data_IF_381224420679
#
_entry.id   IF_381224420679
#
_cell.length_a   1.000
_cell.length_b   1.000
_cell.length_c   1.000
_cell.angle_alpha   90.00
_cell.angle_beta   90.00
_cell.angle_gamma   90.00
#
_symmetry.space_group_name_H-M   'P 1'
#
loop_
_entity.id
_entity.type
_entity.pdbx_description
1 polymer ?
#
# COMPACT_ATOMS: atom_id res chain seq x y z
N UNK A 1 25.56 -24.54 15.06
CA UNK A 1 25.55 -22.71 14.58
C UNK A 1 25.39 -22.57 13.02
N UNK A 2 24.31 -22.33 13.02
CA UNK A 2 23.91 -21.50 12.13
C UNK A 2 24.53 -20.21 10.97
N UNK A 3 25.40 -20.75 10.00
CA UNK A 3 26.32 -19.72 9.41
C UNK A 3 25.78 -18.42 9.34
N UNK A 4 25.77 -17.35 9.62
CA UNK A 4 25.15 -16.13 9.20
C UNK A 4 25.92 -15.68 7.82
N UNK A 5 24.93 -15.33 7.07
CA UNK A 5 25.34 -14.73 5.70
C UNK A 5 25.93 -12.91 6.45
N UNK A 6 27.01 -13.13 5.01
CA UNK A 6 27.73 -11.74 5.37
C UNK A 6 27.79 -11.13 4.15
N UNK A 7 28.47 -9.82 4.28
CA UNK A 7 28.95 -8.90 2.61
C UNK A 7 30.02 -9.48 2.45
N UNK A 8 30.81 -8.52 1.53
CA UNK A 8 32.25 -8.60 1.17
C UNK A 8 33.24 -7.84 1.89
N UNK A 9 32.60 -6.92 2.87
CA UNK A 9 33.03 -6.27 3.68
C UNK A 9 32.85 -7.00 5.43
N UNK A 10 32.74 -8.84 5.72
CA UNK A 10 32.33 -9.23 6.58
C UNK A 10 31.44 -8.53 7.36
N UNK A 11 30.51 -7.67 7.14
CA UNK A 11 29.32 -7.35 7.72
C UNK A 11 28.16 -8.39 7.53
N UNK A 12 27.70 -8.64 9.06
CA UNK A 12 26.44 -9.58 8.77
C UNK A 12 25.22 -9.08 8.09
N UNK A 13 24.65 -9.56 7.31
CA UNK A 13 23.62 -9.48 6.71
C UNK A 13 21.92 -9.96 7.48
N UNK A 14 21.04 -9.11 7.37
CA UNK A 14 19.72 -9.70 8.12
C UNK A 14 19.02 -10.41 7.23
N UNK A 15 17.80 -11.04 7.81
CA UNK A 15 17.24 -12.01 7.31
C UNK A 15 16.64 -11.47 5.53
N UNK A 16 16.00 -11.99 4.69
CA UNK A 16 15.67 -11.27 3.44
C UNK A 16 16.98 -10.18 3.08
N UNK A 17 17.86 -9.70 3.24
CA UNK A 17 19.06 -9.00 3.06
C UNK A 17 19.82 -9.58 2.06
N UNK A 18 20.79 -9.51 0.83
CA UNK A 18 21.56 -9.92 0.04
C UNK A 18 22.43 -8.62 -0.83
N UNK A 19 23.77 -9.11 -1.14
CA UNK A 19 24.69 -8.31 -1.73
C UNK A 19 24.15 -9.16 -3.10
N UNK A 20 24.09 -7.69 -4.21
CA UNK A 20 24.35 -8.69 -5.30
C UNK A 20 25.97 -8.19 -5.98
N UNK A 21 25.67 -9.13 -7.22
CA UNK A 21 27.09 -9.04 -8.06
C UNK A 21 27.60 -7.30 -8.09
N UNK A 22 27.11 -6.81 -8.58
CA UNK A 22 26.93 -5.55 -8.73
C UNK A 22 27.72 -4.71 -7.34
N UNK A 23 27.58 -4.70 -6.62
CA UNK A 23 28.03 -4.13 -5.23
C UNK A 23 26.54 -3.65 -4.39
N UNK A 24 25.06 -3.88 -5.29
CA UNK A 24 24.07 -2.92 -4.57
C UNK A 24 23.42 -4.16 -3.33
N UNK A 25 22.60 -3.47 -1.88
CA UNK A 25 22.41 -4.34 -1.40
C UNK A 25 20.65 -4.62 -2.05
N UNK A 26 19.99 -5.67 -1.65
CA UNK A 26 18.85 -6.16 -2.18
C UNK A 26 17.86 -6.96 -0.51
N UNK A 27 16.70 -6.30 -0.29
CA UNK A 27 16.02 -6.70 0.60
C UNK A 27 14.56 -7.58 0.42
N UNK A 28 14.65 -8.59 0.46
CA UNK A 28 13.30 -9.35 -0.15
C UNK A 28 12.46 -9.42 1.23
N UNK A 29 10.74 -9.37 0.61
CA UNK A 29 9.99 -9.09 1.92
C UNK A 29 8.67 -9.51 1.18
N UNK A 30 7.75 -9.82 1.95
CA UNK A 30 6.21 -10.99 1.54
C UNK A 30 5.59 -9.13 1.92
N UNK A 31 4.69 -8.56 1.37
CA UNK A 31 3.90 -7.46 1.23
C UNK A 31 2.26 -8.16 1.99
N UNK A 32 1.86 -7.45 2.60
CA UNK A 32 -0.03 -7.58 3.55
C UNK A 32 -0.49 -8.63 2.29
N UNK A 33 -0.45 -8.65 0.92
CA UNK A 33 -1.41 -8.86 -0.23
C UNK A 33 -0.35 -10.56 0.09
N UNK A 34 0.54 -10.95 0.55
CA UNK A 34 1.41 -12.10 0.12
C UNK A 34 2.36 -12.32 -0.90
N UNK A 35 2.11 -11.10 -1.55
CA UNK A 35 3.13 -10.82 -2.73
C UNK A 35 4.52 -10.43 -2.02
N UNK A 36 5.30 -11.33 -3.09
CA UNK A 36 6.79 -11.22 -2.86
C UNK A 36 7.83 -9.82 -3.88
N UNK A 37 8.35 -9.14 -2.73
CA UNK A 37 8.67 -7.16 -2.89
C UNK A 37 10.04 -7.19 -2.96
N UNK A 38 10.91 -7.00 -3.75
CA UNK A 38 12.26 -6.13 -3.34
C UNK A 38 12.59 -5.19 -3.15
N UNK A 39 13.36 -4.75 -2.40
CA UNK A 39 13.86 -2.98 -2.72
C UNK A 39 15.66 -2.93 -2.69
N UNK A 40 16.16 -1.86 -3.44
CA UNK A 40 17.45 -2.05 -3.56
C UNK A 40 17.87 -0.54 -3.20
N UNK A 41 19.53 -0.94 -2.12
CA UNK A 41 20.07 0.35 -1.99
C UNK A 41 21.50 -0.10 -2.47
N UNK A 42 22.49 0.85 -2.95
CA UNK A 42 24.00 1.08 -2.73
C UNK A 42 24.36 1.29 -1.84
N UNK A 43 23.67 1.31 -0.50
CA UNK A 43 24.34 1.37 0.90
C UNK A 43 23.65 0.31 1.99
N UNK A 44 23.95 -0.12 2.87
CA UNK A 44 23.44 -1.23 3.97
C UNK A 44 22.95 -0.11 4.90
N UNK A 45 23.89 0.58 5.20
CA UNK A 45 23.30 1.14 6.65
C UNK A 45 23.48 3.00 6.19
N UNK A 46 22.93 3.78 6.79
CA UNK A 46 22.99 5.45 6.86
C UNK A 46 24.25 5.95 6.93
N UNK A 47 25.21 5.35 7.34
CA UNK A 47 26.53 5.70 8.08
C UNK A 47 27.72 5.12 6.51
N UNK A 48 27.11 4.57 5.36
CA UNK A 48 28.03 4.05 4.38
C UNK A 48 28.27 4.96 3.36
N UNK A 49 29.33 5.31 2.58
CA UNK A 49 29.38 6.31 1.87
C UNK A 49 28.50 5.97 0.17
N UNK A 50 28.33 6.36 -0.58
CA UNK A 50 27.51 6.03 -1.86
C UNK A 50 28.73 5.92 -2.66
N UNK A 51 28.77 4.91 -3.94
CA UNK A 51 30.06 4.93 -4.77
C UNK A 51 29.97 5.88 -5.68
N UNK A 52 31.13 6.41 -5.91
CA UNK A 52 31.16 7.40 -7.07
C UNK A 52 30.57 6.99 -8.37
N UNK A 53 29.65 8.82 -8.14
CA UNK A 53 28.81 8.85 -9.56
C UNK A 53 27.60 7.52 -9.26
N UNK A 54 27.30 7.63 -8.49
CA UNK A 54 25.70 6.98 -8.06
C UNK A 54 25.41 8.22 -6.77
N UNK A 55 23.63 8.57 -7.67
CA UNK A 55 22.92 9.21 -6.85
C UNK A 55 22.85 8.72 -4.99
N UNK A 56 23.06 9.51 -4.25
CA UNK A 56 22.49 9.20 -3.00
C UNK A 56 21.13 8.98 -2.88
N UNK A 57 20.98 7.75 -2.10
CA UNK A 57 19.93 7.19 -1.37
C UNK A 57 19.93 7.06 -0.27
N UNK A 58 18.60 6.54 0.20
CA UNK A 58 17.81 5.72 1.82
C UNK A 58 18.59 4.65 1.50
N UNK A 59 19.81 4.34 2.80
CA UNK A 59 19.51 3.10 3.32
C UNK A 59 18.87 1.83 3.11
N UNK A 60 19.09 0.80 2.74
CA UNK A 60 18.57 -0.34 2.52
C UNK A 60 18.22 -0.92 4.29
N UNK A 61 18.71 -0.05 5.51
CA UNK A 61 18.49 -0.93 6.63
C UNK A 61 17.20 0.69 6.43
N UNK A 62 17.26 1.70 6.84
CA UNK A 62 16.23 2.82 6.61
C UNK A 62 14.59 2.55 5.74
N UNK A 63 14.89 1.70 4.80
CA UNK A 63 14.02 1.18 3.84
C UNK A 63 13.42 0.65 4.32
N UNK A 64 13.77 -1.08 4.94
CA UNK A 64 13.67 -1.64 5.70
C UNK A 64 12.59 -1.39 6.58
N UNK A 65 13.24 -0.49 7.57
CA UNK A 65 12.57 0.07 8.51
C UNK A 65 11.12 0.75 8.46
N UNK A 66 11.35 1.21 7.40
CA UNK A 66 9.75 1.92 7.02
C UNK A 66 8.66 0.68 6.64
N UNK A 67 9.59 -0.16 5.68
CA UNK A 67 8.31 -0.82 5.13
C UNK A 67 7.95 -1.74 6.07
N UNK A 68 8.41 -2.43 7.48
CA UNK A 68 8.33 -2.76 8.73
C UNK A 68 7.36 -2.39 9.23
N UNK A 69 7.06 -0.57 9.28
CA UNK A 69 7.03 0.08 9.86
C UNK A 69 4.97 0.21 8.82
N UNK A 70 5.22 0.47 8.24
CA UNK A 70 4.05 -0.01 7.15
C UNK A 70 3.43 -0.48 7.08
N UNK A 71 4.06 -1.95 6.84
CA UNK A 71 3.74 -2.89 7.43
C UNK A 71 2.51 -3.02 8.85
N UNK A 72 3.49 -2.83 9.99
CA UNK A 72 2.99 -3.04 11.16
C UNK A 72 1.05 -1.89 11.32
N UNK A 73 1.58 -0.57 10.56
CA UNK A 73 0.29 -0.04 10.85
C UNK A 73 -0.60 -0.40 9.64
N UNK A 74 -0.80 -1.43 8.80
CA UNK A 74 -1.98 -1.95 7.97
C UNK A 74 -1.76 -1.16 6.88
N UNK A 75 -0.64 -0.41 6.63
CA UNK A 75 -0.85 1.31 5.29
C UNK A 75 -0.50 -0.48 3.90
N UNK A 76 -1.58 -0.83 3.05
CA UNK A 76 -1.60 -1.47 2.42
C UNK A 76 -1.24 -0.66 0.96
N UNK A 77 0.30 -0.94 0.49
CA UNK A 77 0.66 -0.01 -1.06
C UNK A 77 -0.50 0.10 -1.65
N UNK A 78 -0.51 1.57 -2.38
CA UNK A 78 -1.71 1.66 -3.25
C UNK A 78 -3.26 1.15 -2.80
N UNK A 79 -3.60 0.77 -1.59
CA UNK A 79 -4.72 0.19 -1.12
C UNK A 79 -5.78 -1.00 -1.71
N UNK A 80 -4.44 -1.89 -1.92
CA UNK A 80 -5.00 -2.86 -3.00
C UNK A 80 -5.31 -2.78 -4.24
N UNK A 81 -5.35 -1.22 -5.02
CA UNK A 81 -5.79 -0.95 -5.83
C UNK A 81 -7.43 -1.20 -5.62
N UNK A 82 -7.80 -0.96 -4.35
CA UNK A 82 -9.47 -1.40 -4.28
C UNK A 82 -9.75 0.29 -4.23
N UNK A 83 -10.83 -0.13 -5.19
CA UNK A 83 -11.99 1.05 -5.55
C UNK A 83 -12.80 1.64 -4.55
N UNK A 84 -13.61 2.90 -4.38
CA UNK A 84 -14.48 2.72 -3.57
C UNK A 84 -15.73 2.15 -3.38
N UNK A 85 -15.87 1.85 -4.82
CA UNK A 85 -16.69 1.05 -5.03
C UNK A 85 -16.91 -0.41 -4.53
N UNK A 86 -15.51 -1.12 -4.59
CA UNK A 86 -15.27 -2.42 -4.36
C UNK A 86 -15.26 -2.68 -2.59
N UNK A 87 -14.77 -1.65 -1.81
CA UNK A 87 -14.96 -1.31 -0.94
C UNK A 87 -16.36 -1.50 -0.28
N UNK A 88 -17.28 -0.63 -0.49
CA UNK A 88 -18.42 -0.46 -0.57
C UNK A 88 -19.35 -1.84 -0.66
N UNK A 89 -19.02 -2.19 -1.39
CA UNK A 89 -19.55 -3.91 -2.33
C UNK A 89 -19.06 -4.64 -0.54
N UNK A 90 -17.75 -4.58 -0.22
CA UNK A 90 -17.50 -5.84 0.61
C UNK A 90 -17.89 -5.41 1.92
N UNK A 91 -18.24 -4.04 2.11
CA UNK A 91 -18.95 -3.89 3.50
C UNK A 91 -20.17 -4.48 3.72
N UNK A 92 -21.40 -3.92 2.40
CA UNK A 92 -22.51 -4.67 2.50
C UNK A 92 -22.18 -5.80 2.33
N UNK A 93 -21.66 -6.63 2.00
CA UNK A 93 -21.39 -8.40 2.04
C UNK A 93 -20.96 -8.59 3.43
N UNK A 94 -20.60 -7.66 4.52
CA UNK A 94 -20.39 -8.00 5.94
C UNK A 94 -21.63 -8.56 6.54
N UNK A 95 -22.29 -7.36 5.91
CA UNK A 95 -23.81 -6.70 7.10
C UNK A 95 -24.93 -8.42 6.41
N UNK A 96 -24.65 -9.29 7.92
CA UNK A 96 -26.02 -10.13 7.33
C UNK A 96 -27.70 -9.67 8.16
N UNK A 97 -28.47 -10.37 7.99
CA UNK A 97 -29.78 -10.06 8.60
C UNK A 97 -30.18 -8.74 8.23
N UNK A 98 -30.18 -7.97 7.17
CA UNK A 98 -30.03 -6.67 6.79
C UNK A 98 -31.52 -6.18 6.02
N UNK A 99 -33.13 -5.61 6.84
CA UNK A 99 -33.97 -5.51 6.60
C UNK A 99 -33.97 -5.36 4.84
N UNK A 100 -35.42 -5.74 4.18
CA UNK A 100 -35.24 -5.10 2.72
C UNK A 100 -35.41 -4.08 2.40
N UNK A 101 -35.90 -2.98 3.15
CA UNK A 101 -35.97 -1.46 2.88
C UNK A 101 -34.52 -1.21 3.11
N UNK A 102 -33.71 -1.39 3.81
CA UNK A 102 -32.42 -1.04 4.34
C UNK A 102 -31.45 -1.49 3.02
N UNK A 103 -31.63 -2.96 2.49
CA UNK A 103 -31.25 -3.89 1.33
C UNK A 103 -31.65 -2.72 -0.14
N UNK A 104 -32.67 -2.24 -0.31
CA UNK A 104 -33.07 -1.28 -1.26
C UNK A 104 -32.23 0.17 -1.20
N UNK A 105 -32.22 0.51 -0.14
CA UNK A 105 -31.46 1.45 0.30
C UNK A 105 -29.66 1.26 -0.19
N UNK A 106 -29.31 0.13 0.21
CA UNK A 106 -27.74 -0.07 -0.55
C UNK A 106 -27.71 -0.55 -1.32
N UNK A 107 -28.64 -0.82 -2.35
CA UNK A 107 -28.58 -0.67 -3.65
C UNK A 107 -28.47 0.19 -4.35
N UNK A 108 -29.02 1.26 -3.82
CA UNK A 108 -29.34 2.74 -4.56
C UNK A 108 -28.08 3.30 -4.45
N UNK A 109 -27.18 2.77 -3.39
CA UNK A 109 -26.35 3.66 -3.30
C UNK A 109 -25.09 3.28 -3.91
N UNK A 110 -24.80 2.12 -3.97
CA UNK A 110 -24.24 1.05 -5.25
C UNK A 110 -24.60 1.60 -6.85
N UNK A 111 -25.66 1.89 -6.94
CA UNK A 111 -25.81 1.88 -8.42
C UNK A 111 -25.09 3.29 -8.68
N UNK A 112 -25.30 4.49 -7.89
CA UNK A 112 -25.22 6.18 -7.97
C UNK A 112 -23.25 5.77 -7.93
N UNK A 113 -22.91 4.79 -7.17
CA UNK A 113 -20.94 4.78 -6.78
C UNK A 113 -20.60 4.23 -8.22
N UNK A 114 -22.09 3.17 -8.80
CA UNK A 114 -21.57 2.79 -10.44
C UNK A 114 -21.63 3.35 -11.37
N UNK A 115 -22.19 4.39 -11.36
CA UNK A 115 -22.09 5.50 -12.41
C UNK A 115 -21.01 6.96 -12.70
N UNK A 116 -21.29 7.30 -10.95
CA UNK A 116 -20.17 8.22 -10.77
C UNK A 116 -18.85 7.98 -10.75
N UNK A 117 -17.89 8.79 -10.99
CA UNK A 117 -16.13 8.75 -11.32
C UNK A 117 -15.56 8.47 -9.97
N UNK A 118 -16.01 8.70 -9.13
CA UNK A 118 -15.77 8.88 -7.60
C UNK A 118 -15.44 7.22 -7.07
N UNK A 119 -16.53 6.44 -7.60
CA UNK A 119 -16.59 4.76 -7.24
C UNK A 119 -15.46 4.36 -8.19
N UNK A 120 -14.78 4.39 -8.92
CA UNK A 120 -13.64 3.88 -9.69
C UNK A 120 -12.51 4.51 -8.80
N UNK A 121 -12.43 5.59 -8.33
CA UNK A 121 -10.97 6.04 -7.32
C UNK A 121 -10.72 4.42 -6.52
N UNK A 122 -9.42 4.81 -6.23
CA UNK A 122 -8.92 4.05 -5.35
C UNK A 122 -9.38 4.70 -3.82
N UNK A 123 -8.73 3.70 -3.00
CA UNK A 123 -8.99 4.86 -1.76
C UNK A 123 -8.38 5.25 -1.07
N UNK A 124 -6.72 4.92 -1.48
CA UNK A 124 -5.49 5.57 -0.98
C UNK A 124 -5.59 7.02 -1.59
N UNK A 125 -6.22 7.17 -2.68
CA UNK A 125 -5.96 8.47 -3.11
C UNK A 125 -7.28 9.23 -2.88
N UNK A 126 -8.24 8.90 -2.32
CA UNK A 126 -9.18 9.69 -1.91
C UNK A 126 -9.15 10.80 -0.72
N UNK A 127 -9.57 11.71 -1.16
CA UNK A 127 -9.54 13.11 0.37
C UNK A 127 -11.22 13.21 0.85
N UNK A 128 -11.04 14.12 1.66
CA UNK A 128 -12.37 14.58 2.61
C UNK A 128 -13.17 15.39 1.29
N UNK A 129 -12.23 15.91 0.81
CA UNK A 129 -12.87 16.99 -0.13
C UNK A 129 -13.80 16.36 -1.38
N UNK A 130 -12.99 15.30 -1.95
CA UNK A 130 -13.58 14.53 -2.79
C UNK A 130 -15.04 13.98 -2.46
N UNK A 131 -14.63 13.01 -1.44
CA UNK A 131 -16.22 12.71 -0.87
C UNK A 131 -17.27 13.91 -0.70
N UNK A 132 -16.98 15.22 -0.05
CA UNK A 132 -17.78 16.27 -0.11
C UNK A 132 -18.44 16.33 -1.14
N UNK A 133 -17.67 16.65 -2.29
CA UNK A 133 -18.14 17.03 -3.45
C UNK A 133 -19.17 15.74 -4.07
N UNK A 134 -18.67 14.62 -4.03
CA UNK A 134 -19.88 13.71 -4.75
C UNK A 134 -21.21 13.59 -3.78
N UNK A 135 -21.08 13.95 -2.73
CA UNK A 135 -22.39 14.01 -1.63
C UNK A 135 -23.05 15.21 -2.24
N UNK A 136 -22.57 15.80 -2.05
CA UNK A 136 -22.91 17.48 -3.12
C UNK A 136 -23.49 17.40 -4.07
N UNK A 137 -23.01 16.88 -5.37
CA UNK A 137 -23.35 16.50 -6.57
C UNK A 137 -24.83 15.88 -6.33
N UNK A 138 -24.66 14.69 -5.89
CA UNK A 138 -25.90 13.72 -5.47
C UNK A 138 -26.99 14.45 -5.43
N UNK A 139 -27.16 15.09 -4.63
CA UNK A 139 -28.01 16.12 -3.84
C UNK A 139 -28.72 16.78 -4.86
N UNK A 140 -27.58 17.85 -5.51
CA UNK A 140 -28.54 18.61 -6.72
C UNK A 140 -28.90 17.64 -7.73
N UNK A 141 -28.78 16.66 -8.01
CA UNK A 141 -28.95 15.64 -9.20
C UNK A 141 -30.48 15.39 -8.47
N UNK A 142 -30.92 15.03 -7.42
CA UNK A 142 -32.04 14.70 -6.79
C UNK A 142 -33.10 15.54 -6.70
N UNK A 143 -32.64 17.12 -6.55
CA UNK A 143 -33.16 18.46 -6.71
C UNK A 143 -33.75 19.15 -7.80
N UNK A 144 -33.07 18.55 -9.47
CA UNK A 144 -33.16 19.02 -10.38
C UNK A 144 -34.33 17.80 -11.32
#
# INVERSE_FOLDING_TARGET
MSERRRDKRGRILHNGEMQMYDGRYRFKYVDENGKEKAVYSWRLDHNDATPAGKKRDTSLREKEKKIQADIFDHIVPAGNNLSVLSLVEKYIATKTGVRPTTRAGYKTVVNILKKDAFGKKRIDTVRISDAKNMVNKTTKERRA
#
